data_IF_154327690908
#
_entry.id   IF_154327690908
#
_cell.length_a   1.000
_cell.length_b   1.000
_cell.length_c   1.000
_cell.angle_alpha   90.00
_cell.angle_beta   90.00
_cell.angle_gamma   90.00
#
_symmetry.space_group_name_H-M   'P 1'
#
loop_
_entity.id
_entity.type
_entity.pdbx_description
1 polymer ?
#
# COMPACT_ATOMS: atom_id res chain seq x y z
N UNK A 1 -16.52 -17.26 17.22
CA UNK A 1 -17.50 -17.40 15.66
C UNK A 1 -17.50 -15.60 15.21
N UNK A 2 -18.46 -15.34 15.90
CA UNK A 2 -18.54 -13.92 15.46
C UNK A 2 -17.43 -13.02 14.98
N UNK A 3 -16.89 -12.99 15.30
CA UNK A 3 -15.26 -12.47 14.96
C UNK A 3 -14.57 -12.79 13.35
N UNK A 4 -14.46 -14.06 13.59
CA UNK A 4 -14.45 -15.05 12.19
C UNK A 4 -15.60 -14.28 10.86
N UNK A 5 -16.95 -14.18 11.27
CA UNK A 5 -17.67 -14.11 10.66
C UNK A 5 -17.83 -12.77 9.88
N UNK A 6 -17.47 -11.99 11.07
CA UNK A 6 -17.11 -10.67 10.39
C UNK A 6 -15.65 -9.70 9.61
N UNK A 7 -15.11 -11.05 9.62
CA UNK A 7 -13.38 -10.83 8.76
C UNK A 7 -13.93 -11.42 7.11
N UNK A 8 -15.00 -12.04 6.57
CA UNK A 8 -15.65 -12.47 5.78
C UNK A 8 -16.37 -11.21 5.04
N UNK A 9 -16.42 -10.45 5.83
CA UNK A 9 -17.23 -8.72 4.85
C UNK A 9 -15.91 -7.97 4.98
N UNK A 10 -15.69 -7.21 3.89
CA UNK A 10 -14.48 -6.41 3.32
C UNK A 10 -15.85 -5.49 3.86
N UNK A 11 -14.79 -4.48 4.30
CA UNK A 11 -14.31 -3.11 4.56
C UNK A 11 -15.11 -2.43 3.51
N UNK A 12 -16.28 -1.28 3.62
CA UNK A 12 -16.46 -0.89 2.54
C UNK A 12 -15.53 0.37 1.80
N UNK A 13 -15.81 0.14 0.50
CA UNK A 13 -15.02 0.60 -0.26
C UNK A 13 -15.24 2.33 -0.39
N UNK A 14 -14.56 3.32 0.40
CA UNK A 14 -15.01 4.53 0.36
C UNK A 14 -15.03 5.44 -1.08
N UNK A 15 -15.85 5.45 -1.89
CA UNK A 15 -15.81 5.27 -3.10
C UNK A 15 -17.34 5.97 -3.38
N UNK A 16 -17.32 6.88 -3.77
CA UNK A 16 -18.99 7.51 -4.12
C UNK A 16 -19.51 6.66 -5.42
N UNK A 17 -20.52 6.74 -5.36
CA UNK A 17 -21.76 5.77 -6.67
C UNK A 17 -21.32 6.19 -7.94
N UNK A 18 -21.33 7.95 -8.23
CA UNK A 18 -20.78 7.78 -9.26
C UNK A 18 -19.17 7.28 -9.93
N UNK A 19 -18.28 6.98 -9.10
CA UNK A 19 -17.12 6.21 -9.36
C UNK A 19 -17.35 4.83 -9.86
N UNK A 20 -18.50 4.08 -9.50
CA UNK A 20 -18.76 2.90 -10.15
C UNK A 20 -19.44 2.56 -11.33
N UNK A 21 -20.47 3.14 -11.49
CA UNK A 21 -20.79 3.56 -13.01
C UNK A 21 -19.31 3.83 -14.55
N UNK A 22 -18.95 5.09 -13.56
CA UNK A 22 -17.56 5.44 -14.55
C UNK A 22 -16.73 3.92 -14.83
N UNK A 23 -16.15 3.55 -13.91
CA UNK A 23 -15.62 2.12 -13.84
C UNK A 23 -16.22 1.28 -14.53
N UNK A 24 -17.38 1.09 -14.43
CA UNK A 24 -17.90 -0.32 -15.28
C UNK A 24 -18.10 0.06 -16.46
N UNK A 25 -18.31 1.28 -16.90
CA UNK A 25 -18.33 1.56 -18.30
C UNK A 25 -17.49 1.80 -19.28
N UNK A 26 -16.12 2.29 -18.50
CA UNK A 26 -14.48 2.18 -18.68
C UNK A 26 -14.42 0.62 -18.87
N UNK A 27 -14.67 -0.38 -17.74
CA UNK A 27 -14.38 -1.80 -18.23
C UNK A 27 -15.27 -2.25 -19.21
N UNK A 28 -16.23 -2.35 -19.56
CA UNK A 28 -16.81 -2.64 -20.43
C UNK A 28 -16.20 -2.06 -21.81
N UNK A 29 -15.87 -0.76 -22.30
CA UNK A 29 -15.37 -0.29 -23.47
C UNK A 29 -14.15 -0.65 -23.44
N UNK A 30 -12.87 -1.19 -22.57
CA UNK A 30 -11.67 -1.55 -22.70
C UNK A 30 -11.69 -2.96 -22.78
N UNK A 31 -12.69 -3.59 -22.61
CA UNK A 31 -12.60 -5.30 -22.56
C UNK A 31 -13.55 -5.36 -24.51
N UNK A 32 -14.51 -4.79 -24.97
CA UNK A 32 -14.86 -4.63 -26.08
C UNK A 32 -13.83 -4.21 -26.83
N UNK A 33 -12.78 -3.37 -27.03
CA UNK A 33 -12.59 -2.81 -27.64
C UNK A 33 -11.19 -3.52 -28.10
N UNK A 34 -10.71 -4.19 -26.82
CA UNK A 34 -9.26 -4.85 -26.85
C UNK A 34 -10.12 -6.23 -27.17
N UNK A 35 -10.87 -6.58 -26.74
CA UNK A 35 -11.83 -8.25 -27.79
C UNK A 35 -11.55 -7.95 -29.25
N UNK A 36 -12.37 -7.06 -29.67
CA UNK A 36 -12.56 -6.82 -31.03
C UNK A 36 -11.14 -6.59 -32.09
N UNK A 37 -10.32 -5.97 -31.49
CA UNK A 37 -9.18 -5.28 -31.87
C UNK A 37 -8.16 -7.04 -32.02
N UNK A 38 -8.37 -7.69 -30.73
CA UNK A 38 -7.90 -9.22 -31.33
C UNK A 38 -8.53 -9.87 -32.15
N UNK A 39 -10.07 -10.24 -32.07
CA UNK A 39 -10.71 -10.94 -32.99
C UNK A 39 -10.60 -10.81 -34.31
N UNK A 40 -10.39 -9.38 -34.78
CA UNK A 40 -9.96 -8.94 -36.02
C UNK A 40 -8.90 -9.25 -36.70
N UNK A 41 -7.39 -9.38 -36.13
CA UNK A 41 -6.61 -10.08 -36.08
C UNK A 41 -5.96 -11.60 -36.13
N UNK A 42 -5.99 -12.15 -35.04
CA UNK A 42 -6.20 -13.19 -34.49
C UNK A 42 -7.37 -14.09 -34.66
N UNK A 43 -8.59 -13.51 -35.11
CA UNK A 43 -9.77 -15.03 -34.85
C UNK A 43 -10.17 -14.47 -33.37
N UNK A 44 -11.61 -15.26 -33.74
CA UNK A 44 -12.18 -15.15 -32.72
C UNK A 44 -11.81 -15.85 -31.35
N UNK A 45 -11.70 -17.47 -31.68
CA UNK A 45 -11.38 -18.30 -30.98
C UNK A 45 -9.87 -18.17 -29.46
N UNK A 46 -8.87 -17.32 -30.66
CA UNK A 46 -7.95 -16.69 -29.42
C UNK A 46 -8.64 -15.31 -28.80
N UNK A 47 -8.94 -14.90 -29.10
CA UNK A 47 -9.75 -13.98 -28.19
C UNK A 47 -10.86 -14.26 -27.07
N UNK A 48 -11.62 -15.28 -27.71
CA UNK A 48 -11.99 -15.28 -26.13
C UNK A 48 -11.39 -16.22 -25.45
N UNK A 49 -10.46 -17.04 -25.61
CA UNK A 49 -9.51 -17.57 -24.87
C UNK A 49 -8.49 -16.41 -23.75
N UNK A 50 -8.48 -15.53 -24.15
CA UNK A 50 -7.54 -14.22 -23.47
C UNK A 50 -8.36 -13.33 -22.78
N UNK A 51 -10.03 -13.57 -23.01
CA UNK A 51 -11.28 -12.73 -22.65
C UNK A 51 -10.98 -12.91 -21.24
N UNK A 52 -10.94 -13.74 -20.65
CA UNK A 52 -11.17 -13.75 -19.15
C UNK A 52 -9.87 -12.93 -18.17
N UNK A 53 -8.88 -13.11 -18.72
CA UNK A 53 -7.54 -12.25 -18.24
C UNK A 53 -8.13 -10.72 -18.21
N UNK A 54 -8.06 -10.26 -19.77
CA UNK A 54 -8.45 -8.95 -19.86
C UNK A 54 -9.77 -8.32 -19.44
N UNK A 55 -10.69 -9.37 -19.21
CA UNK A 55 -11.85 -8.84 -17.81
C UNK A 55 -11.19 -8.06 -16.27
N UNK A 56 -10.70 -9.48 -16.23
CA UNK A 56 -9.88 -9.09 -14.75
C UNK A 56 -8.76 -8.24 -15.01
N UNK A 57 -8.35 -7.32 -15.65
CA UNK A 57 -7.11 -6.09 -16.27
C UNK A 57 -8.02 -5.67 -16.06
N UNK A 58 -9.13 -5.54 -16.55
CA UNK A 58 -9.72 -3.86 -16.78
C UNK A 58 -10.57 -3.14 -15.47
N UNK A 59 -11.22 -4.85 -14.98
CA UNK A 59 -11.35 -4.61 -13.37
C UNK A 59 -10.14 -3.64 -12.53
N UNK A 60 -9.86 -3.83 -12.72
CA UNK A 60 -7.81 -3.26 -11.77
C UNK A 60 -7.73 -2.00 -12.43
N UNK A 61 -7.97 -1.85 -13.99
CA UNK A 61 -7.39 -0.77 -14.58
C UNK A 61 -8.21 0.95 -14.77
N UNK A 62 -9.65 -0.01 -14.21
CA UNK A 62 -10.76 1.29 -14.07
C UNK A 62 -11.36 1.28 -12.79
N UNK A 63 -11.77 0.65 -11.92
CA UNK A 63 -12.06 0.31 -10.52
C UNK A 63 -11.07 0.49 -9.86
N UNK A 64 -9.78 0.11 -9.47
CA UNK A 64 -8.52 0.20 -8.81
C UNK A 64 -7.22 0.91 -9.66
N UNK A 65 -7.79 2.39 -10.40
CA UNK A 65 -6.65 2.85 -11.74
C UNK A 65 -5.39 3.23 -10.99
N UNK A 66 -5.80 3.81 -9.62
CA UNK A 66 -4.65 4.13 -8.73
C UNK A 66 -3.83 3.16 -8.04
N UNK A 67 -3.97 2.02 -8.07
CA UNK A 67 -2.91 0.78 -7.52
C UNK A 67 -1.72 0.83 -8.18
N UNK A 68 -0.46 0.28 -7.30
CA UNK A 68 0.07 -0.10 -7.92
C UNK A 68 0.25 -1.35 -8.85
N UNK A 69 -0.91 -2.67 -8.69
CA UNK A 69 -0.69 -3.28 -9.41
C UNK A 69 -1.39 -3.33 -11.10
N UNK A 70 -2.15 -1.47 -11.03
CA UNK A 70 -2.72 -1.04 -12.71
C UNK A 70 -1.70 -0.45 -13.24
N UNK A 71 -0.40 -0.37 -12.40
CA UNK A 71 0.53 0.86 -13.10
C UNK A 71 0.83 -0.26 -15.01
N UNK A 72 1.25 0.60 -15.96
CA UNK A 72 1.52 0.21 -17.26
C UNK A 72 2.51 -0.85 -17.25
N UNK A 73 3.29 -0.52 -16.31
CA UNK A 73 4.48 -1.57 -16.34
C UNK A 73 3.98 -3.15 -15.59
N UNK A 74 3.26 -2.81 -14.66
CA UNK A 74 2.71 -3.96 -13.94
C UNK A 74 1.56 -4.62 -15.21
N UNK A 75 1.04 -4.22 -16.11
CA UNK A 75 0.40 -5.12 -17.05
C UNK A 75 1.19 -5.70 -17.64
N UNK A 76 1.78 -4.77 -18.86
CA UNK A 76 2.79 -5.15 -19.53
C UNK A 76 3.83 -6.09 -19.57
N UNK A 77 4.57 -5.94 -18.19
CA UNK A 77 5.89 -6.67 -17.83
C UNK A 77 5.06 -8.18 -17.44
N UNK A 78 3.94 -8.08 -16.90
CA UNK A 78 3.09 -9.63 -16.14
C UNK A 78 2.75 -10.19 -17.35
N UNK A 79 1.99 -9.39 -18.51
CA UNK A 79 1.69 -10.89 -19.13
C UNK A 79 2.75 -10.97 -20.24
N UNK A 80 3.74 -10.35 -20.38
CA UNK A 80 4.61 -10.81 -21.08
C UNK A 80 5.77 -12.00 -20.82
N UNK A 81 6.07 -11.57 -19.07
CA UNK A 81 6.66 -12.70 -18.30
C UNK A 81 5.73 -14.08 -17.98
N UNK A 82 4.55 -13.64 -17.96
CA UNK A 82 3.37 -14.97 -18.24
C UNK A 82 3.66 -15.98 -18.83
N UNK A 83 3.27 -14.88 -19.91
CA UNK A 83 3.28 -15.68 -21.68
C UNK A 83 4.58 -16.47 -21.54
N UNK A 84 5.92 -16.12 -21.26
CA UNK A 84 7.30 -16.62 -21.45
C UNK A 84 7.33 -18.11 -20.69
N UNK A 85 6.93 -17.51 -19.68
CA UNK A 85 6.88 -18.62 -17.85
C UNK A 85 5.76 -19.85 -19.03
N UNK A 86 4.96 -19.90 -19.10
CA UNK A 86 4.01 -20.80 -19.50
C UNK A 86 4.38 -21.20 -20.76
N UNK A 87 5.15 -20.34 -22.01
CA UNK A 87 5.61 -21.24 -22.90
C UNK A 87 6.90 -21.99 -22.76
N UNK A 88 7.93 -21.93 -21.37
CA UNK A 88 8.71 -22.94 -20.99
C UNK A 88 8.18 -23.69 -20.39
N UNK A 89 7.25 -23.62 -19.69
CA UNK A 89 6.54 -25.03 -19.31
C UNK A 89 5.47 -26.00 -19.83
N UNK A 90 5.22 -25.56 -21.26
CA UNK A 90 5.03 -26.34 -22.43
C UNK A 90 6.54 -26.59 -23.10
N UNK A 91 7.73 -26.23 -23.10
CA UNK A 91 8.41 -26.88 -23.97
C UNK A 91 9.11 -28.30 -22.74
N UNK A 92 8.66 -28.15 -21.44
CA UNK A 92 9.76 -29.18 -20.40
C UNK A 92 8.24 -30.34 -19.89
N UNK A 93 6.78 -29.93 -19.89
CA UNK A 93 5.96 -30.35 -18.92
C UNK A 93 4.64 -30.89 -19.76
N UNK A 94 4.83 -29.92 -21.69
CA UNK A 94 3.38 -30.00 -22.16
C UNK A 94 2.30 -29.64 -21.67
N UNK A 95 1.12 -29.07 -22.40
CA UNK A 95 -0.28 -29.06 -22.28
C UNK A 95 -1.11 -29.77 -21.08
N UNK A 96 0.05 -29.48 -19.81
CA UNK A 96 -0.93 -30.33 -18.71
C UNK A 96 -1.26 -29.48 -17.60
N UNK A 97 -1.77 -30.04 -16.15
CA UNK A 97 -2.27 -28.82 -15.24
C UNK A 97 -1.29 -29.18 -14.29
N UNK A 98 -0.19 -29.68 -14.73
CA UNK A 98 1.10 -29.69 -13.61
C UNK A 98 1.93 -28.49 -14.47
N UNK A 99 1.96 -28.41 -15.74
CA UNK A 99 2.78 -27.70 -15.88
C UNK A 99 1.93 -26.10 -16.05
N UNK A 100 1.08 -25.96 -15.95
CA UNK A 100 -0.42 -24.79 -15.87
C UNK A 100 0.17 -24.57 -14.32
N UNK A 101 0.43 -25.32 -13.25
CA UNK A 101 0.27 -24.95 -12.08
C UNK A 101 2.28 -24.16 -11.72
N UNK A 102 3.03 -25.05 -12.39
CA UNK A 102 4.45 -24.85 -12.57
C UNK A 102 4.40 -23.43 -13.13
N UNK A 103 4.04 -23.04 -14.61
CA UNK A 103 3.68 -21.50 -15.05
C UNK A 103 3.24 -20.38 -14.24
N UNK A 104 2.30 -21.20 -13.73
CA UNK A 104 1.88 -20.16 -12.42
C UNK A 104 2.76 -19.51 -11.36
N UNK A 105 3.26 -20.52 -10.86
CA UNK A 105 4.42 -20.24 -9.44
C UNK A 105 5.27 -19.32 -9.73
N UNK A 106 5.62 -19.95 -11.39
CA UNK A 106 6.93 -19.24 -11.97
C UNK A 106 6.70 -17.85 -12.24
N UNK A 107 5.48 -17.39 -13.02
CA UNK A 107 4.63 -16.19 -13.48
C UNK A 107 4.94 -15.48 -12.16
N UNK A 108 4.27 -15.67 -11.22
CA UNK A 108 4.26 -15.00 -9.43
C UNK A 108 5.27 -14.73 -9.23
N UNK A 109 6.67 -15.85 -9.43
CA UNK A 109 8.10 -15.73 -8.88
C UNK A 109 8.48 -14.13 -9.55
N UNK A 110 8.81 -14.19 -10.80
CA UNK A 110 9.48 -13.32 -11.68
C UNK A 110 8.73 -12.35 -11.85
N UNK A 111 7.59 -11.97 -11.77
CA UNK A 111 6.99 -10.78 -11.80
C UNK A 111 6.75 -9.89 -10.64
N UNK A 112 6.78 -10.62 -9.42
CA UNK A 112 7.58 -10.34 -8.02
C UNK A 112 8.94 -9.12 -8.16
N UNK A 113 9.97 -10.59 -8.79
CA UNK A 113 11.33 -9.90 -9.12
C UNK A 113 11.46 -8.72 -10.00
N UNK A 114 10.70 -8.50 -10.82
CA UNK A 114 10.63 -7.53 -11.99
C UNK A 114 9.72 -6.42 -11.61
N UNK A 115 9.15 -6.75 -10.19
CA UNK A 115 8.33 -5.65 -9.50
C UNK A 115 7.37 -4.79 -10.32
N UNK A 116 6.54 -6.11 -11.44
CA UNK A 116 5.37 -5.65 -12.65
C UNK A 116 4.42 -6.98 -12.13
N UNK A 117 3.83 -6.97 -10.86
CA UNK A 117 2.97 -7.52 -10.59
C UNK A 117 1.72 -7.54 -11.08
N UNK A 118 1.19 -8.11 -11.63
CA UNK A 118 -0.19 -7.84 -12.14
C UNK A 118 -1.41 -9.77 -12.02
N UNK A 119 -1.91 -9.99 -11.09
CA UNK A 119 -2.48 -11.13 -11.08
C UNK A 119 -3.18 -11.47 -11.75
N UNK A 120 -3.97 -10.92 -13.18
CA UNK A 120 -4.13 -11.26 -14.60
C UNK A 120 -3.46 -11.79 -15.17
N UNK A 121 -1.90 -11.64 -14.88
CA UNK A 121 -0.93 -12.47 -15.65
C UNK A 121 -0.93 -14.09 -15.56
N UNK A 122 -1.01 -14.20 -13.96
CA UNK A 122 -1.34 -15.58 -13.99
C UNK A 122 -2.30 -16.41 -14.61
N UNK A 123 -3.18 -15.73 -14.88
CA UNK A 123 -4.23 -16.29 -15.97
C UNK A 123 -4.20 -16.51 -17.38
N UNK A 124 -3.25 -15.38 -17.63
CA UNK A 124 -2.05 -15.70 -19.35
C UNK A 124 -1.62 -16.58 -19.07
N UNK A 125 -0.99 -17.38 -18.08
CA UNK A 125 0.33 -18.49 -18.09
C UNK A 125 -0.83 -19.56 -18.34
N UNK A 126 -1.94 -19.68 -17.32
CA UNK A 126 -3.04 -20.75 -17.71
C UNK A 126 -3.51 -20.96 -18.99
N UNK A 127 -4.35 -20.06 -19.40
CA UNK A 127 -5.12 -20.11 -20.44
C UNK A 127 -4.37 -20.18 -21.15
N UNK A 128 -2.48 -20.32 -21.71
CA UNK A 128 -1.56 -20.40 -22.90
C UNK A 128 -1.54 -21.70 -22.50
N UNK A 129 -1.31 -22.31 -21.56
CA UNK A 129 -1.18 -23.71 -20.80
C UNK A 129 -1.96 -24.58 -21.43
N UNK A 130 -3.61 -24.67 -20.95
CA UNK A 130 -4.70 -24.93 -21.22
C UNK A 130 -5.45 -25.08 -22.81
N UNK A 131 -5.22 -23.95 -23.35
CA UNK A 131 -5.59 -24.02 -25.09
C UNK A 131 -4.67 -24.41 -26.00
N UNK A 132 -4.49 -26.04 -25.66
CA UNK A 132 -3.77 -26.78 -26.68
C UNK A 132 -3.79 -26.36 -28.54
N UNK A 133 -4.82 -26.08 -28.80
CA UNK A 133 -5.19 -26.14 -30.48
C UNK A 133 -5.10 -24.83 -30.43
N UNK A 134 -5.25 -23.40 -30.12
CA UNK A 134 -5.32 -21.58 -30.26
C UNK A 134 -4.51 -21.44 -29.90
N UNK A 135 -3.54 -20.96 -28.02
CA UNK A 135 -2.65 -20.66 -27.95
C UNK A 135 -1.53 -21.32 -28.08
N UNK A 136 -1.23 -23.06 -27.44
CA UNK A 136 -0.39 -23.24 -27.51
C UNK A 136 0.08 -23.26 -28.77
N UNK A 137 -0.67 -23.93 -30.10
CA UNK A 137 -0.20 -24.22 -31.13
C UNK A 137 0.73 -22.58 -31.82
N UNK A 138 0.38 -21.60 -31.43
CA UNK A 138 1.27 -20.88 -31.93
C UNK A 138 2.86 -20.41 -31.32
N UNK A 139 3.03 -20.89 -29.98
CA UNK A 139 4.68 -21.46 -29.64
C UNK A 139 5.06 -19.57 -29.47
N UNK A 140 6.02 -18.89 -30.22
CA UNK A 140 6.34 -17.89 -29.41
C UNK A 140 5.50 -16.50 -30.24
N UNK A 141 4.75 -16.99 -31.17
CA UNK A 141 3.75 -15.79 -31.83
C UNK A 141 2.47 -16.03 -30.85
N UNK A 142 1.89 -16.91 -29.81
CA UNK A 142 1.62 -16.40 -28.52
C UNK A 142 1.31 -14.82 -28.22
N UNK A 143 2.97 -14.16 -27.79
CA UNK A 143 2.72 -13.48 -27.73
C UNK A 143 1.96 -11.85 -28.21
N UNK A 144 2.27 -12.07 -29.17
CA UNK A 144 1.81 -11.15 -30.13
C UNK A 144 0.10 -10.77 -29.99
N UNK A 145 -0.89 -11.76 -29.71
CA UNK A 145 -2.37 -11.48 -29.20
C UNK A 145 -2.25 -11.03 -28.20
N UNK A 146 -1.31 -11.54 -27.12
CA UNK A 146 -1.45 -11.61 -25.56
C UNK A 146 -0.78 -10.06 -25.26
N UNK A 147 0.09 -9.24 -26.21
CA UNK A 147 0.52 -8.05 -25.93
C UNK A 147 -0.51 -7.34 -26.67
N UNK A 148 -0.68 -7.29 -27.76
CA UNK A 148 -1.91 -6.42 -28.36
C UNK A 148 -3.12 -6.35 -27.49
N UNK A 149 -3.67 -7.11 -26.77
CA UNK A 149 -4.67 -7.34 -25.90
C UNK A 149 -4.38 -6.58 -24.57
N UNK A 150 -3.00 -6.75 -24.27
CA UNK A 150 -2.40 -5.70 -22.99
C UNK A 150 -2.61 -4.51 -23.19
N UNK A 151 -1.78 -3.91 -24.55
CA UNK A 151 -1.58 -2.64 -24.74
C UNK A 151 -2.73 -2.19 -25.56
N UNK A 152 -3.97 -2.62 -26.03
CA UNK A 152 -5.31 -1.99 -26.57
C UNK A 152 -6.13 -1.76 -24.91
N UNK A 153 -5.77 -2.75 -24.07
CA UNK A 153 -6.77 -2.31 -22.78
C UNK A 153 -6.09 -1.36 -22.14
N UNK A 154 -5.09 -1.43 -21.99
CA UNK A 154 -3.87 0.07 -21.18
C UNK A 154 -4.06 1.09 -21.93
N UNK A 155 -4.24 1.06 -23.37
CA UNK A 155 -4.48 2.50 -24.15
C UNK A 155 -5.65 2.86 -23.73
N UNK A 156 -6.81 2.38 -23.76
CA UNK A 156 -8.27 2.25 -23.62
C UNK A 156 -8.25 2.96 -21.97
N UNK A 157 -7.52 2.70 -21.24
CA UNK A 157 -7.70 2.99 -19.80
C UNK A 157 -6.90 4.64 -19.34
N UNK A 158 -6.14 4.70 -20.19
CA UNK A 158 -5.16 5.92 -20.63
C UNK A 158 -6.22 6.80 -20.98
N UNK A 159 -6.68 6.57 -22.07
CA UNK A 159 -7.66 7.66 -22.98
C UNK A 159 -8.83 8.43 -21.43
N UNK A 160 -9.65 7.20 -21.46
CA UNK A 160 -10.43 6.93 -20.45
C UNK A 160 -10.02 7.45 -19.31
N UNK A 161 -9.54 7.18 -18.84
CA UNK A 161 -9.45 7.46 -17.14
C UNK A 161 -9.03 9.13 -17.35
N UNK A 162 -8.01 9.26 -17.81
CA UNK A 162 -7.78 10.87 -18.53
C UNK A 162 -8.71 11.65 -18.58
N UNK A 163 -9.58 11.45 -19.76
CA UNK A 163 -10.74 11.82 -19.99
C UNK A 163 -11.77 11.94 -18.83
N UNK A 164 -12.17 11.23 -17.80
CA UNK A 164 -13.20 11.64 -16.80
C UNK A 164 -12.22 12.32 -15.59
N UNK A 165 -11.12 12.33 -15.71
CA UNK A 165 -10.24 13.41 -14.75
C UNK A 165 -9.60 12.57 -13.88
N UNK A 166 -9.95 11.10 -13.88
CA UNK A 166 -8.73 10.14 -13.28
C UNK A 166 -7.32 10.10 -13.65
N UNK A 167 -6.60 11.24 -12.91
CA UNK A 167 -5.22 11.02 -13.37
C UNK A 167 -4.59 9.71 -13.67
N UNK A 168 -3.82 9.19 -14.81
CA UNK A 168 -3.49 7.55 -14.95
C UNK A 168 -2.86 7.94 -15.91
N UNK A 169 -1.17 7.14 -15.89
CA UNK A 169 -0.59 6.97 -14.29
C UNK A 169 -0.15 7.76 -13.37
N UNK A 170 -0.77 7.28 -11.97
CA UNK A 170 -0.47 8.40 -11.44
C UNK A 170 1.17 7.85 -11.03
N UNK A 171 1.96 8.88 -11.01
CA UNK A 171 3.39 8.76 -11.09
C UNK A 171 3.67 8.72 -9.34
N UNK A 172 4.23 7.61 -8.79
CA UNK A 172 4.85 7.50 -7.67
C UNK A 172 5.21 8.75 -7.07
N UNK A 173 4.67 8.98 -5.99
CA UNK A 173 5.40 10.53 -5.01
C UNK A 173 6.31 10.18 -4.29
N UNK A 174 6.80 11.23 -5.06
CA UNK A 174 8.61 11.51 -4.54
C UNK A 174 7.74 11.59 -2.95
N UNK A 175 9.03 10.98 -2.02
CA UNK A 175 8.67 11.35 -0.52
C UNK A 175 9.12 12.52 -0.36
N UNK A 176 8.22 13.26 0.35
CA UNK A 176 7.92 14.80 0.43
C UNK A 176 8.97 14.62 1.39
N UNK A 177 10.19 15.66 0.95
CA UNK A 177 11.20 15.72 2.44
C UNK A 177 10.47 16.56 3.15
N UNK A 178 9.93 15.88 4.32
CA UNK A 178 9.28 16.43 5.49
C UNK A 178 10.71 17.57 6.14
N UNK A 179 9.92 19.13 6.81
CA UNK A 179 11.33 19.84 6.79
C UNK A 179 11.07 20.02 8.35
N UNK A 180 11.83 18.75 8.93
CA UNK A 180 12.28 19.65 10.81
C UNK A 180 11.16 18.78 11.50
N UNK A 181 11.39 19.01 12.55
CA UNK A 181 10.69 18.42 13.58
C UNK A 181 9.64 19.08 14.31
N UNK A 182 8.41 19.43 13.07
CA UNK A 182 7.54 20.21 13.71
C UNK A 182 6.63 19.71 14.56
N UNK A 183 6.18 19.64 15.47
CA UNK A 183 5.52 19.03 17.23
C UNK A 183 4.54 18.83 16.41
N UNK A 184 4.08 18.06 15.65
CA UNK A 184 2.79 17.79 15.27
C UNK A 184 2.03 17.36 16.55
N UNK A 185 0.76 17.91 16.79
CA UNK A 185 -0.38 17.62 18.01
C UNK A 185 -0.68 16.21 17.35
N UNK A 186 -0.76 15.19 18.05
CA UNK A 186 -1.12 13.98 17.58
C UNK A 186 -2.86 14.36 16.77
N UNK A 187 -2.87 13.55 15.57
CA UNK A 187 -4.34 13.86 14.48
C UNK A 187 -5.15 12.90 15.33
N UNK A 188 -6.77 13.53 15.68
CA UNK A 188 -7.39 12.53 16.10
C UNK A 188 -8.17 11.67 14.91
N UNK A 189 -9.08 10.45 14.87
CA UNK A 189 -9.66 10.05 13.87
C UNK A 189 -10.54 10.27 12.69
N UNK A 190 -10.86 11.54 13.58
CA UNK A 190 -11.80 12.54 12.45
C UNK A 190 -10.99 13.00 11.40
N UNK A 191 -10.05 13.68 11.77
CA UNK A 191 -8.71 14.30 10.54
C UNK A 191 -8.24 13.16 9.71
N UNK A 192 -8.26 12.06 9.90
CA UNK A 192 -8.14 10.67 9.40
C UNK A 192 -9.13 10.67 7.93
N UNK A 193 -10.42 10.15 8.66
CA UNK A 193 -11.83 10.28 7.76
C UNK A 193 -11.48 11.48 7.13
N UNK A 194 -11.91 12.71 7.17
CA UNK A 194 -11.42 14.23 6.81
C UNK A 194 -10.77 14.03 5.21
N UNK A 195 -9.49 13.51 5.59
CA UNK A 195 -8.50 13.55 4.68
C UNK A 195 -8.65 12.22 3.76
N UNK A 196 -9.37 11.23 4.26
CA UNK A 196 -9.80 10.35 3.30
C UNK A 196 -10.97 10.65 2.09
N UNK A 197 -11.36 11.67 2.72
CA UNK A 197 -12.81 12.00 1.84
C UNK A 197 -12.67 13.59 1.14
N UNK A 198 -11.47 13.84 1.42
CA UNK A 198 -10.51 14.70 0.40
C UNK A 198 -9.70 14.91 -0.06
N UNK A 199 -9.13 13.50 -0.04
CA UNK A 199 -8.49 12.31 -1.57
C UNK A 199 -9.56 11.74 -2.77
N UNK A 200 -10.36 11.85 -2.03
CA UNK A 200 -11.45 11.35 -3.26
C UNK A 200 -11.08 10.17 -4.35
N UNK A 201 -10.11 8.90 -3.65
CA UNK A 201 -9.96 8.30 -4.10
C UNK A 201 -9.18 6.82 -3.81
N UNK A 202 -9.42 5.63 -4.05
CA UNK A 202 -9.68 4.86 -3.97
C UNK A 202 -7.75 4.47 -3.24
N UNK A 203 -7.96 4.08 -1.71
CA UNK A 203 -6.87 4.23 -1.35
C UNK A 203 -6.57 2.46 -0.89
N UNK A 204 -5.56 1.48 -0.99
CA UNK A 204 -5.59 0.32 -0.82
C UNK A 204 -5.19 -0.73 0.41
N UNK A 205 -5.81 0.63 1.93
CA UNK A 205 -5.18 0.29 3.02
C UNK A 205 -6.35 0.31 3.36
N UNK A 206 -7.09 -0.35 4.61
CA UNK A 206 -8.32 -0.23 5.51
C UNK A 206 -7.54 1.18 6.35
N UNK A 207 -8.56 1.59 7.74
CA UNK A 207 -8.99 2.71 7.72
C UNK A 207 -8.16 2.38 9.56
N UNK A 208 -8.26 1.06 9.81
CA UNK A 208 -7.96 0.81 10.47
C UNK A 208 -6.22 0.45 10.69
N UNK A 209 -5.66 -0.15 9.33
CA UNK A 209 -4.53 -0.64 9.15
C UNK A 209 -3.73 0.71 8.51
N UNK A 210 -4.28 1.75 8.32
CA UNK A 210 -3.71 3.27 8.05
C UNK A 210 -3.13 4.06 9.39
N UNK A 211 -4.48 3.74 10.39
CA UNK A 211 -3.89 4.78 11.79
C UNK A 211 -3.31 3.69 12.24
N UNK A 212 -3.41 2.49 12.40
CA UNK A 212 -2.21 1.89 13.02
C UNK A 212 -0.70 1.57 12.14
N UNK A 213 -0.49 1.88 11.20
CA UNK A 213 0.86 2.46 10.43
C UNK A 213 1.47 3.87 11.03
N UNK A 214 0.15 4.83 10.89
CA UNK A 214 0.65 5.99 11.54
C UNK A 214 0.76 6.34 13.04
N UNK A 215 0.08 5.47 13.89
CA UNK A 215 0.57 5.56 15.57
C UNK A 215 1.85 4.92 15.54
N UNK A 216 2.03 3.51 14.86
CA UNK A 216 3.72 2.84 14.67
C UNK A 216 4.51 4.05 13.85
N UNK A 217 4.17 4.53 13.15
CA UNK A 217 5.64 5.60 12.49
C UNK A 217 5.83 6.79 13.93
N UNK A 218 4.64 7.36 14.48
CA UNK A 218 4.50 8.11 15.61
C UNK A 218 5.38 7.42 16.85
N UNK A 219 5.29 6.41 17.16
CA UNK A 219 5.91 5.80 18.58
C UNK A 219 7.67 5.74 17.58
N UNK A 220 7.49 5.63 16.51
CA UNK A 220 9.42 5.24 15.74
C UNK A 220 10.01 6.73 16.23
N UNK A 221 9.22 7.44 15.60
CA UNK A 221 9.34 8.75 15.69
C UNK A 221 9.83 9.76 17.10
N UNK A 222 8.90 9.16 17.88
CA UNK A 222 9.48 9.60 19.50
C UNK A 222 10.04 8.75 19.92
N UNK A 223 10.76 7.56 19.60
CA UNK A 223 11.60 6.83 20.36
C UNK A 223 13.18 7.39 19.28
N UNK A 224 12.97 8.10 18.34
CA UNK A 224 14.37 8.52 17.24
C UNK A 224 14.71 9.61 18.21
N UNK A 225 13.72 10.73 18.49
CA UNK A 225 14.08 12.11 19.51
C UNK A 225 14.30 11.94 21.06
N UNK A 226 13.93 10.49 21.42
CA UNK A 226 14.04 10.23 22.64
C UNK A 226 15.70 10.00 23.13
N UNK A 227 16.55 9.04 21.70
CA UNK A 227 17.40 8.83 21.56
C UNK A 227 18.73 10.24 21.73
N UNK A 228 18.27 11.05 21.22
CA UNK A 228 18.94 12.28 20.73
C UNK A 228 18.56 13.31 21.96
N UNK A 229 18.10 13.49 23.11
CA UNK A 229 17.91 14.72 24.32
C UNK A 229 19.11 13.99 25.48
N UNK A 230 20.07 15.28 24.74
CA UNK A 230 20.84 15.71 25.84
C UNK A 230 20.25 16.00 27.07
N UNK A 231 19.69 14.93 28.42
CA UNK A 231 18.79 14.99 29.15
C UNK A 231 19.19 16.90 29.83
N UNK A 232 20.80 16.84 29.88
CA UNK A 232 21.58 18.19 30.76
C UNK A 232 20.84 19.53 29.79
N UNK A 233 20.34 19.52 28.69
CA UNK A 233 19.67 20.58 27.87
C UNK A 233 17.99 20.81 28.20
N UNK A 234 17.38 19.83 28.79
CA UNK A 234 16.12 20.17 29.21
C UNK A 234 15.62 19.92 30.31
N UNK A 235 16.86 19.44 31.07
CA UNK A 235 16.24 19.30 32.79
C UNK A 235 16.82 21.14 33.06
N UNK A 236 16.02 21.97 33.94
CA UNK A 236 16.11 22.47 34.39
C UNK A 236 17.21 22.40 35.82
N UNK A 237 18.39 23.05 35.62
CA UNK A 237 18.96 22.71 37.01
C UNK A 237 18.72 23.18 37.94
N UNK A 238 18.24 22.60 39.15
CA UNK A 238 17.80 23.05 40.24
C UNK A 238 18.50 22.78 40.89
N UNK A 239 19.29 23.91 41.82
CA UNK A 239 20.51 24.54 41.92
C UNK A 239 20.07 24.44 43.56
N UNK A 240 18.91 24.23 43.85
CA UNK A 240 18.32 23.88 45.28
C UNK A 240 17.96 22.78 45.77
N UNK A 241 18.77 21.99 46.30
CA UNK A 241 18.96 20.38 46.87
C UNK A 241 18.61 20.56 48.69
N UNK A 242 18.01 19.65 49.20
CA UNK A 242 18.58 19.59 50.80
C UNK A 242 19.20 18.87 51.05
N UNK A 243 20.01 18.62 51.72
CA UNK A 243 20.77 17.10 52.63
C UNK A 243 19.84 16.83 53.90
N UNK A 244 20.25 15.85 54.04
CA UNK A 244 19.96 15.20 55.23
C UNK A 244 19.65 15.81 56.66
N UNK A 245 20.64 17.07 56.76
CA UNK A 245 20.81 17.46 57.86
C UNK A 245 19.91 18.62 57.62
N UNK A 246 18.73 19.24 57.02
CA UNK A 246 18.29 20.62 56.98
C UNK A 246 17.34 20.10 57.34
N UNK A 247 16.40 20.78 58.53
CA UNK A 247 15.11 20.46 58.97
C UNK A 247 13.67 20.96 58.21
N UNK A 248 12.72 20.11 58.45
CA UNK A 248 11.22 20.37 57.67
C UNK A 248 11.00 21.57 57.69
N UNK A 249 11.65 22.66 58.79
CA UNK A 249 10.80 23.85 58.80
C UNK A 249 11.88 24.83 57.14
N UNK A 250 13.16 23.93 57.33
CA UNK A 250 13.99 25.06 56.21
C UNK A 250 13.63 24.37 55.06
N UNK A 251 13.06 22.76 54.53
CA UNK A 251 12.39 22.46 53.56
C UNK A 251 11.04 22.92 52.91
N UNK A 252 10.45 23.24 54.09
CA UNK A 252 8.83 24.50 54.07
C UNK A 252 9.71 25.93 53.47
N UNK A 253 10.48 26.68 53.91
CA UNK A 253 10.64 28.21 53.36
C UNK A 253 11.28 27.92 52.00
N UNK A 254 12.14 26.99 51.42
CA UNK A 254 12.96 26.57 50.66
C UNK A 254 11.86 26.54 49.56
N UNK A 255 10.11 25.72 49.61
CA UNK A 255 9.77 25.24 48.96
C UNK A 255 8.72 26.58 48.49
N UNK A 256 8.51 27.62 49.54
CA UNK A 256 7.55 28.23 49.58
C UNK A 256 8.22 30.06 48.78
N UNK A 257 9.69 29.99 49.01
CA UNK A 257 10.39 31.14 48.46
C UNK A 257 10.61 30.72 47.18
N UNK A 258 10.20 29.33 46.62
CA UNK A 258 10.66 29.11 44.85
C UNK A 258 9.56 28.85 44.29
N UNK A 259 8.38 28.73 44.70
CA UNK A 259 7.14 28.30 44.02
C UNK A 259 7.24 27.13 43.34
N UNK A 260 8.33 25.60 43.87
CA UNK A 260 8.36 24.85 43.15
C UNK A 260 7.42 23.71 44.07
N UNK A 261 6.61 22.77 44.00
CA UNK A 261 6.36 21.80 44.32
C UNK A 261 6.75 20.59 44.72
N UNK A 262 8.44 20.65 44.59
CA UNK A 262 9.51 19.46 44.36
C UNK A 262 10.67 19.89 45.06
N UNK A 263 11.28 19.35 46.07
CA UNK A 263 12.62 19.04 46.48
C UNK A 263 13.41 17.96 46.53
N UNK A 264 14.60 17.72 45.88
CA UNK A 264 15.34 16.74 45.70
C UNK A 264 16.09 16.69 46.94
N UNK A 265 16.21 15.61 47.32
CA UNK A 265 16.98 15.56 48.66
C UNK A 265 18.53 15.00 47.64
N UNK A 266 19.36 14.71 48.68
CA UNK A 266 20.70 14.78 47.99
C UNK A 266 21.89 14.28 48.59
N UNK A 267 22.22 13.28 48.78
CA UNK A 267 23.41 12.96 50.04
C UNK A 267 24.58 13.54 50.23
N UNK A 268 25.58 13.41 50.92
CA UNK A 268 27.02 13.93 50.56
C UNK A 268 28.03 13.82 49.20
N UNK A 269 27.51 13.00 48.62
CA UNK A 269 27.93 12.52 47.22
C UNK A 269 27.24 13.23 46.12
N UNK A 270 26.42 14.04 46.56
CA UNK A 270 25.35 14.53 45.38
C UNK A 270 24.25 14.05 44.36
N UNK A 271 24.22 12.51 45.36
CA UNK A 271 23.05 12.02 44.88
C UNK A 271 22.11 11.68 45.16
N UNK A 272 20.56 11.82 44.21
CA UNK A 272 19.09 11.89 45.11
C UNK A 272 19.10 10.88 45.41
N UNK A 273 18.55 11.47 47.55
CA UNK A 273 18.03 9.92 47.27
C UNK A 273 16.98 9.92 48.18
N UNK A 274 16.24 11.47 47.83
CA UNK A 274 14.61 11.37 47.83
C UNK A 274 14.14 12.36 46.87
N UNK A 275 12.26 12.52 47.39
CA UNK A 275 12.16 13.76 47.00
C UNK A 275 11.03 14.23 47.89
N UNK A 276 11.35 15.97 48.52
CA UNK A 276 10.13 16.18 49.39
C UNK A 276 9.31 17.17 48.26
N UNK A 277 7.60 16.72 48.40
CA UNK A 277 6.93 17.58 47.38
C UNK A 277 5.79 17.67 48.58
N UNK A 278 5.16 19.05 48.45
CA UNK A 278 3.99 19.98 48.73
C UNK A 278 3.06 19.24 48.13
N UNK A 279 2.37 18.47 48.70
CA UNK A 279 0.74 17.67 48.57
C UNK A 279 0.12 18.58 49.18
N UNK A 280 -1.17 19.20 48.24
CA UNK A 280 -2.17 20.10 48.29
C UNK A 280 -3.36 19.47 48.93
#
# INVERSE_FOLDING_TARGET
MKTLLRSFIPHSLNTHPAEWSRAAIGACLGIFISALVCQQVFGVDVALHLLGPVGASAVLLFAVSTGALAQPWSVLGSYLISALAALACIHLFGNTITAASIAVCLAILLTCVCRCLHPPGAAIAICIVTSKHELSAMGMHVLAPVMLNAGCLLLTALVYNNLTRVRYPKAQAKAATIAGPQAVEGFIAADLDKALDEIGAFVDVSRDDLQAILHKTEANALRRNRDDIDTAQVISRSEHSLSLDHSMADAMKLLAAQGSKHLPVLDADRKVIGIISLVN
#
